data_IF_108143292793
#
_entry.id   IF_108143292793
#
_cell.length_a   1.000
_cell.length_b   1.000
_cell.length_c   1.000
_cell.angle_alpha   90.00
_cell.angle_beta   90.00
_cell.angle_gamma   90.00
#
_symmetry.space_group_name_H-M   'P 1'
#
loop_
_entity.id
_entity.type
_entity.pdbx_description
1 polymer ?
#
# COMPACT_ATOMS: atom_id res chain seq x y z
N UNK A 1 19.63 11.12 13.69
CA UNK A 1 18.99 9.86 12.81
C UNK A 1 18.21 10.26 11.92
N UNK A 2 17.39 10.04 10.74
CA UNK A 2 16.44 10.43 10.42
C UNK A 2 15.26 9.48 10.88
N UNK A 3 14.26 9.59 10.59
CA UNK A 3 12.80 9.03 11.28
C UNK A 3 12.84 7.75 10.72
N UNK A 4 12.18 7.32 10.94
CA UNK A 4 11.53 5.62 11.03
C UNK A 4 9.93 6.28 10.18
N UNK A 5 9.05 5.86 9.19
CA UNK A 5 7.82 5.48 8.95
C UNK A 5 7.47 4.24 8.44
N UNK A 6 6.59 3.84 8.60
CA UNK A 6 6.14 2.56 8.25
C UNK A 6 4.89 2.72 7.75
N UNK A 7 4.28 2.56 6.14
CA UNK A 7 3.39 2.51 6.10
C UNK A 7 2.39 1.41 5.67
N UNK A 8 0.77 1.28 5.51
CA UNK A 8 0.71 -0.05 5.30
C UNK A 8 -0.70 0.26 4.16
N UNK A 9 -0.39 -0.29 2.68
CA UNK A 9 -1.55 -0.52 1.83
C UNK A 9 -2.19 -2.21 2.00
N UNK A 10 -4.03 -1.63 1.76
CA UNK A 10 -4.55 -2.90 1.69
C UNK A 10 -4.83 -3.24 0.56
N UNK A 11 -4.71 -4.53 0.17
CA UNK A 11 -4.81 -4.70 -1.27
C UNK A 11 -6.14 -4.83 -1.74
N UNK A 12 -6.57 -3.81 -2.38
CA UNK A 12 -8.17 -3.35 -2.39
C UNK A 12 -8.50 -3.80 -3.61
N UNK A 13 -9.65 -3.08 -4.61
CA UNK A 13 -9.87 -3.48 -5.69
C UNK A 13 -9.21 -2.27 -6.74
N UNK A 14 -8.09 -2.20 -7.13
CA UNK A 14 -7.45 -0.83 -7.31
C UNK A 14 -7.13 -0.09 -7.22
N UNK A 15 -5.97 0.43 -7.87
CA UNK A 15 -5.25 2.14 -6.66
C UNK A 15 -6.31 3.19 -7.42
N UNK A 16 -7.11 4.28 -6.96
CA UNK A 16 -7.91 5.31 -7.35
C UNK A 16 -7.35 6.17 -7.20
N UNK A 17 -7.46 7.55 -7.93
CA UNK A 17 -6.92 8.95 -7.75
C UNK A 17 -6.67 9.45 -6.37
N UNK A 18 -7.94 8.86 -5.80
CA UNK A 18 -7.96 9.52 -4.06
C UNK A 18 -6.58 8.91 -3.12
N UNK A 19 -6.18 7.69 -4.20
CA UNK A 19 -5.58 7.41 -3.29
C UNK A 19 -3.88 7.82 -3.58
N UNK A 20 -3.92 7.92 -5.17
CA UNK A 20 -2.71 8.60 -5.73
C UNK A 20 -2.50 10.28 -4.95
N UNK A 21 -3.43 11.06 -4.85
CA UNK A 21 -3.17 12.38 -4.23
C UNK A 21 -3.15 12.21 -3.01
N UNK A 22 -3.83 11.06 -2.04
CA UNK A 22 -3.75 11.37 -0.27
C UNK A 22 -2.84 10.58 0.07
N UNK A 23 -2.30 9.80 -0.50
CA UNK A 23 -1.14 8.86 0.32
C UNK A 23 0.31 8.93 -0.59
N UNK A 24 -0.10 8.15 -1.81
CA UNK A 24 1.55 7.47 -2.48
C UNK A 24 2.17 8.50 -3.08
N UNK A 25 1.22 9.67 -3.63
CA UNK A 25 2.50 11.52 -4.28
C UNK A 25 3.39 11.61 -3.03
N UNK A 26 2.73 11.73 -1.06
CA UNK A 26 3.77 12.12 -0.42
C UNK A 26 4.55 11.16 -0.05
N UNK A 27 4.04 9.83 -0.16
CA UNK A 27 5.03 8.73 0.16
C UNK A 27 6.44 9.09 -0.28
N UNK A 28 6.31 9.24 -1.95
CA UNK A 28 7.33 9.22 -3.10
C UNK A 28 8.25 10.71 -2.04
N UNK A 29 7.63 11.75 -1.82
CA UNK A 29 8.23 12.79 -1.01
C UNK A 29 8.97 12.30 0.05
N UNK A 30 8.13 11.60 0.68
CA UNK A 30 8.45 11.11 2.42
C UNK A 30 9.98 9.95 2.04
N UNK A 31 10.10 9.66 1.05
CA UNK A 31 11.36 8.67 1.00
C UNK A 31 12.95 9.66 0.94
N UNK A 32 12.79 10.88 0.46
CA UNK A 32 14.07 11.71 0.43
C UNK A 32 14.38 12.27 2.10
N UNK A 33 13.41 12.14 2.78
CA UNK A 33 13.62 12.74 4.61
C UNK A 33 13.35 11.95 5.29
N UNK A 34 12.82 10.27 5.17
CA UNK A 34 12.68 9.67 6.34
C UNK A 34 13.49 8.22 5.74
N UNK A 35 13.84 6.93 6.45
CA UNK A 35 13.67 5.72 6.77
C UNK A 35 11.74 5.40 6.38
N UNK A 36 11.56 4.98 5.02
CA UNK A 36 10.35 4.60 4.77
C UNK A 36 10.32 3.51 4.49
N UNK A 37 9.59 2.42 5.19
CA UNK A 37 8.70 0.80 4.71
C UNK A 37 7.38 0.59 4.23
N UNK A 38 7.34 0.46 3.04
CA UNK A 38 6.11 0.26 2.82
C UNK A 38 5.25 -1.27 2.68
N UNK A 39 4.51 -1.71 2.79
CA UNK A 39 3.89 -3.36 3.69
C UNK A 39 2.51 -3.43 2.97
N UNK A 40 2.21 -4.48 1.93
CA UNK A 40 0.98 -4.88 1.89
C UNK A 40 0.83 -5.21 2.61
N UNK A 41 -0.77 -5.31 3.55
CA UNK A 41 -1.23 -5.59 4.29
C UNK A 41 -2.79 -6.36 3.98
N UNK A 42 -2.11 -7.63 3.23
CA UNK A 42 -3.10 -8.49 2.80
C UNK A 42 -3.52 -9.23 3.69
N UNK A 43 -3.13 -9.18 5.45
CA UNK A 43 -3.76 -10.43 6.71
C UNK A 43 -4.74 -9.51 6.51
N UNK A 44 -5.06 -8.12 6.66
CA UNK A 44 -6.04 -6.96 6.77
C UNK A 44 -7.34 -7.19 6.16
N UNK A 45 -6.36 -7.46 4.89
CA UNK A 45 -7.59 -8.08 3.60
C UNK A 45 -8.26 -8.89 3.72
N UNK A 46 -8.16 -9.57 4.28
CA UNK A 46 -8.82 -11.21 4.54
C UNK A 46 -10.01 -11.14 4.88
N UNK A 47 -10.23 -9.84 5.94
CA UNK A 47 -11.19 -9.57 6.54
C UNK A 47 -12.46 -9.07 5.64
N UNK A 48 -12.40 -8.37 4.54
CA UNK A 48 -13.19 -8.75 3.06
C UNK A 48 -12.98 -8.90 2.05
N UNK A 49 -11.73 -9.59 1.56
CA UNK A 49 -11.60 -10.37 0.56
C UNK A 49 -11.24 -11.51 0.80
N UNK A 50 -12.11 -13.03 0.47
CA UNK A 50 -12.43 -13.93 0.69
C UNK A 50 -11.30 -14.89 -0.73
N UNK A 51 -11.70 -14.70 -1.86
CA UNK A 51 -11.06 -15.13 -3.21
C UNK A 51 -9.90 -14.96 -3.19
N UNK A 52 -8.84 -16.45 -3.38
CA UNK A 52 -7.56 -16.19 -3.45
C UNK A 52 -7.17 -15.80 -4.82
N UNK A 53 -7.77 -15.86 -5.89
CA UNK A 53 -7.47 -15.53 -6.94
C UNK A 53 -7.22 -13.73 -7.07
N UNK A 54 -8.38 -13.32 -6.61
CA UNK A 54 -8.45 -11.80 -6.48
C UNK A 54 -7.75 -11.25 -5.47
N UNK A 55 -7.19 -12.00 -4.43
CA UNK A 55 -6.53 -11.41 -3.61
C UNK A 55 -4.88 -11.55 -3.74
N UNK A 56 -4.34 -12.50 -4.75
CA UNK A 56 -3.25 -12.66 -5.24
C UNK A 56 -3.07 -11.53 -6.80
N UNK A 57 -4.06 -10.85 -7.23
CA UNK A 57 -4.19 -9.87 -8.25
C UNK A 57 -4.31 -8.41 -7.85
N UNK A 58 -4.97 -8.53 -7.11
CA UNK A 58 -5.23 -7.36 -5.83
C UNK A 58 -3.42 -6.32 -5.56
N UNK A 59 -2.81 -8.11 -4.53
CA UNK A 59 -1.71 -7.73 -4.10
C UNK A 59 -0.79 -7.22 -5.36
N UNK A 60 -0.88 -8.12 -6.47
CA UNK A 60 0.07 -7.47 -7.56
C UNK A 60 -0.37 -6.19 -8.09
N UNK A 61 -1.19 -5.77 -8.14
CA UNK A 61 -1.46 -4.66 -8.30
C UNK A 61 -1.08 -3.59 -7.88
N UNK A 62 -0.91 -3.50 -6.68
CA UNK A 62 -0.78 -2.39 -5.47
C UNK A 62 0.90 -2.31 -5.67
N UNK A 63 1.80 -3.03 -5.91
CA UNK A 63 3.30 -3.34 -6.04
C UNK A 63 4.15 -3.47 -7.28
N UNK A 64 3.46 -3.81 -8.31
CA UNK A 64 3.70 -3.85 -9.59
C UNK A 64 3.63 -2.47 -10.07
#
# INVERSE_FOLDING_TARGET
>A
MQGRIFSGIQPTHGIQLGNYLGAIRNWVRLQDEYDCVYCVVDLHALTTVHDRATMAANIREVTA
#
